data_IF_447864957666
#
_entry.id   IF_447864957666
#
_cell.length_a   1.000
_cell.length_b   1.000
_cell.length_c   1.000
_cell.angle_alpha   90.00
_cell.angle_beta   90.00
_cell.angle_gamma   90.00
#
_symmetry.space_group_name_H-M   'P 1'
#
loop_
_entity.id
_entity.type
_entity.pdbx_description
1 polymer ?
#
# COMPACT_ATOMS: atom_id res chain seq x y z
N UNK A 1 20.42 -11.17 20.55
CA UNK A 1 19.31 -10.64 19.87
C UNK A 1 17.91 -12.48 20.27
N UNK A 2 16.78 -11.52 20.58
CA UNK A 2 16.02 -12.71 20.95
C UNK A 2 15.30 -13.35 19.33
N UNK A 3 14.62 -14.20 19.49
CA UNK A 3 14.23 -15.13 18.72
C UNK A 3 12.78 -14.30 18.11
N UNK A 4 12.48 -14.28 19.73
CA UNK A 4 10.53 -13.58 19.34
C UNK A 4 10.72 -11.72 18.54
N UNK A 5 11.80 -11.22 18.78
CA UNK A 5 11.75 -9.94 17.94
C UNK A 5 12.61 -9.90 16.79
N UNK A 6 13.03 -11.03 16.34
CA UNK A 6 12.70 -11.53 14.79
C UNK A 6 11.80 -11.80 14.09
N UNK A 7 11.13 -12.76 14.70
CA UNK A 7 9.34 -12.97 14.11
C UNK A 7 8.70 -11.83 14.00
N UNK A 8 8.67 -11.15 15.39
CA UNK A 8 8.06 -9.68 15.26
C UNK A 8 8.30 -8.94 14.02
N UNK A 9 9.28 -8.60 13.64
CA UNK A 9 9.91 -7.53 12.48
C UNK A 9 9.97 -8.69 11.18
N UNK A 10 9.82 -9.56 10.85
CA UNK A 10 9.42 -10.75 9.92
C UNK A 10 8.15 -10.44 9.85
N UNK A 11 6.77 -10.68 11.01
CA UNK A 11 5.64 -10.57 10.52
C UNK A 11 4.89 -8.80 10.28
N UNK A 12 5.94 -7.68 10.59
CA UNK A 12 5.75 -6.49 10.10
C UNK A 12 5.93 -6.83 8.95
N UNK A 13 7.14 -7.02 8.11
CA UNK A 13 7.59 -6.65 7.00
C UNK A 13 7.05 -7.43 5.91
N UNK A 14 6.21 -8.78 6.21
CA UNK A 14 5.45 -9.46 5.51
C UNK A 14 3.66 -8.73 5.53
N UNK A 15 3.36 -7.92 6.69
CA UNK A 15 2.40 -7.47 6.67
C UNK A 15 2.27 -6.27 5.73
N UNK A 16 3.22 -5.62 6.33
CA UNK A 16 3.69 -4.18 5.35
C UNK A 16 3.74 -4.46 3.91
N UNK A 17 4.41 -5.87 3.57
CA UNK A 17 4.05 -6.30 1.74
C UNK A 17 2.91 -6.73 1.71
N UNK A 18 2.34 -7.20 2.04
CA UNK A 18 0.32 -7.56 1.70
C UNK A 18 -0.42 -6.45 1.76
N UNK A 19 -0.51 -5.46 2.48
CA UNK A 19 -0.87 -4.30 2.67
C UNK A 19 -0.85 -3.75 1.34
N UNK A 20 0.72 -3.55 1.52
CA UNK A 20 1.00 -2.66 -0.17
C UNK A 20 0.66 -3.05 -1.59
N UNK A 21 0.56 -4.73 -1.67
CA UNK A 21 -0.21 -5.82 -2.72
C UNK A 21 -1.20 -5.69 -2.74
N UNK A 22 -2.06 -5.23 -1.81
CA UNK A 22 -3.69 -4.78 -1.63
C UNK A 22 -3.97 -3.49 -1.79
N UNK A 23 -2.84 -2.62 -1.87
CA UNK A 23 -3.30 -1.04 -1.80
C UNK A 23 -3.31 -1.06 -3.68
N UNK A 24 -2.19 -1.87 -4.20
CA UNK A 24 -1.21 -1.47 -5.62
C UNK A 24 -2.59 -2.46 -6.42
N UNK A 25 -3.35 -3.74 -5.95
CA UNK A 25 -4.24 -4.18 -6.30
C UNK A 25 -5.34 -3.48 -6.44
N UNK A 26 -6.12 -2.53 -5.80
CA UNK A 26 -7.19 -1.37 -5.20
C UNK A 26 -6.68 -0.54 -6.48
N UNK A 27 -5.70 0.16 -6.47
CA UNK A 27 -5.02 1.24 -7.60
C UNK A 27 -5.39 0.75 -8.87
N UNK A 28 -5.12 -0.14 -9.53
CA UNK A 28 -5.13 -1.09 -10.64
C UNK A 28 -6.65 -1.26 -11.04
N UNK A 29 -7.54 -1.00 -10.22
CA UNK A 29 -9.19 -1.18 -10.81
C UNK A 29 -9.53 0.35 -10.72
N UNK A 30 -8.93 1.50 -10.67
CA UNK A 30 -9.46 2.89 -10.32
C UNK A 30 -8.94 3.19 -12.02
N UNK A 31 -9.50 4.37 -12.51
CA UNK A 31 -9.12 4.89 -13.53
C UNK A 31 -8.16 6.13 -13.01
N UNK A 32 -7.20 6.19 -13.06
CA UNK A 32 -6.13 7.51 -12.63
C UNK A 32 -5.03 7.54 -13.65
N UNK A 33 -5.13 8.94 -13.77
CA UNK A 33 -3.82 9.18 -14.48
C UNK A 33 -2.49 9.37 -13.89
N UNK A 34 -1.71 9.20 -15.02
CA UNK A 34 -0.17 8.92 -14.94
C UNK A 34 0.48 9.39 -13.40
N UNK A 35 0.09 10.76 -13.07
CA UNK A 35 0.58 11.99 -12.36
C UNK A 35 -0.14 11.41 -10.66
N UNK A 36 -1.26 10.64 -10.74
CA UNK A 36 -1.63 10.18 -9.73
C UNK A 36 -0.94 8.72 -9.49
N UNK A 37 -0.92 8.12 -10.49
CA UNK A 37 -0.38 6.36 -10.04
C UNK A 37 0.94 6.82 -9.38
N UNK A 38 1.58 7.44 -10.19
CA UNK A 38 3.12 7.79 -9.45
C UNK A 38 2.93 8.29 -7.90
N UNK A 39 2.01 9.31 -7.49
CA UNK A 39 1.88 10.12 -6.25
C UNK A 39 1.32 9.20 -5.25
N UNK A 40 0.00 7.91 -5.67
CA UNK A 40 -0.52 6.93 -4.78
C UNK A 40 0.70 5.95 -4.59
N UNK A 41 1.72 5.56 -5.47
CA UNK A 41 3.00 4.58 -5.75
C UNK A 41 3.99 5.50 -4.73
N UNK A 42 4.14 6.65 -4.57
CA UNK A 42 4.93 7.40 -3.55
C UNK A 42 4.26 7.40 -2.36
N UNK A 43 3.34 7.20 -2.05
CA UNK A 43 2.62 7.31 -1.21
C UNK A 43 2.49 6.27 -0.19
N UNK A 44 2.40 4.74 -0.93
CA UNK A 44 2.44 3.33 -0.65
C UNK A 44 4.17 3.21 -0.74
N UNK A 45 5.31 3.43 -0.46
CA UNK A 45 6.23 3.35 -0.57
C UNK A 45 7.19 4.02 0.75
N UNK A 46 6.89 5.37 0.58
CA UNK A 46 7.38 6.21 1.60
C UNK A 46 6.32 6.20 3.10
N UNK A 47 5.62 5.43 2.94
CA UNK A 47 4.36 5.51 3.88
C UNK A 47 4.07 3.80 4.05
N UNK A 48 5.07 2.68 4.42
CA UNK A 48 4.64 1.24 4.36
C UNK A 48 3.67 1.14 4.71
N UNK A 49 3.03 1.97 6.10
CA UNK A 49 2.02 1.19 7.09
C UNK A 49 0.87 2.41 6.60
N UNK A 50 0.77 3.51 6.55
CA UNK A 50 -0.33 4.70 6.59
C UNK A 50 -0.52 4.87 4.66
N UNK A 51 0.32 4.95 4.16
CA UNK A 51 0.26 5.12 2.74
C UNK A 51 -1.06 3.92 2.06
N UNK A 52 -0.75 2.12 2.24
CA UNK A 52 -2.08 1.35 2.33
C UNK A 52 -3.06 2.11 2.61
N UNK A 53 -3.38 2.65 4.34
CA UNK A 53 -4.67 2.59 4.21
C UNK A 53 -5.09 3.82 3.27
N UNK A 54 -4.55 4.98 3.58
CA UNK A 54 -4.38 6.09 2.61
C UNK A 54 -5.05 5.77 1.20
N UNK A 55 -4.57 5.09 0.33
CA UNK A 55 -5.39 4.62 -1.02
C UNK A 55 -6.42 4.14 -0.96
N UNK A 56 -6.53 3.41 0.28
CA UNK A 56 -8.04 2.10 0.26
C UNK A 56 -8.96 3.04 0.82
N UNK A 57 -8.88 4.27 1.66
CA UNK A 57 -9.57 5.17 2.44
C UNK A 57 -10.03 6.10 1.79
N UNK A 58 -9.24 6.44 0.75
CA UNK A 58 -9.64 8.13 -0.27
C UNK A 58 -9.97 7.82 -1.85
N UNK A 59 -9.35 6.64 -1.94
CA UNK A 59 -10.46 5.91 -3.04
C UNK A 59 -10.05 6.67 -4.01
N UNK A 60 -8.99 7.16 -4.46
CA UNK A 60 -8.45 8.05 -5.37
C UNK A 60 -9.28 7.32 -6.93
N UNK A 61 -9.50 8.43 -7.82
CA UNK A 61 -9.76 8.04 -9.43
C UNK A 61 -11.39 7.74 -9.14
N UNK A 62 -11.89 7.22 -10.81
CA UNK A 62 -13.08 6.69 -10.61
C UNK A 62 -13.03 5.31 -10.78
N UNK A 63 -14.19 4.79 -10.45
CA UNK A 63 -14.19 3.19 -10.40
C UNK A 63 -14.01 3.12 -12.39
N UNK A 64 -13.18 1.95 -12.44
CA UNK A 64 -13.30 1.84 -13.66
C UNK A 64 -14.25 0.55 -14.18
N UNK A 65 -15.17 1.45 -14.74
CA UNK A 65 -16.71 0.41 -15.55
C UNK A 65 -15.92 -0.88 -16.33
#
# INVERSE_FOLDING_TARGET
>A
MSPTAEALRLLLVLGALAMALLAAFYLRRRKLSLSEYIAWGLLLVLLPFLGPFLVILLRPGRKAS
#
